data_IF_262914540414
#
_entry.id   IF_262914540414
#
_cell.length_a   1.000
_cell.length_b   1.000
_cell.length_c   1.000
_cell.angle_alpha   90.00
_cell.angle_beta   90.00
_cell.angle_gamma   90.00
#
_symmetry.space_group_name_H-M   'P 1'
#
loop_
_entity.id
_entity.type
_entity.pdbx_description
1 polymer ?
#
# COMPACT_ATOMS: atom_id res chain seq x y z
N UNK A 1 -3.91 -5.67 11.72
CA UNK A 1 -4.09 -5.38 10.21
C UNK A 1 -3.88 -6.45 9.58
N UNK A 2 -2.10 -7.22 9.79
CA UNK A 2 -1.66 -8.27 9.02
C UNK A 2 -1.67 -9.12 9.84
N UNK A 3 -1.11 -10.42 9.50
CA UNK A 3 -1.06 -11.62 10.18
C UNK A 3 0.33 -12.40 9.39
N UNK A 4 1.45 -11.25 9.23
CA UNK A 4 3.03 -12.32 8.43
C UNK A 4 3.69 -13.26 9.36
N UNK A 5 4.01 -13.61 8.81
CA UNK A 5 5.56 -14.42 9.25
C UNK A 5 6.33 -13.26 10.08
N UNK A 6 6.75 -13.61 11.55
CA UNK A 6 6.02 -14.63 12.35
C UNK A 6 5.22 -14.75 13.11
N UNK A 7 4.23 -13.52 12.93
CA UNK A 7 2.86 -13.50 13.48
C UNK A 7 2.06 -14.42 12.90
N UNK A 8 1.84 -14.99 12.21
CA UNK A 8 0.79 -15.68 10.77
C UNK A 8 1.90 -16.52 10.09
N UNK A 9 0.89 -17.38 9.53
CA UNK A 9 2.03 -18.56 8.58
C UNK A 9 2.11 -18.31 7.03
N UNK A 10 1.47 -16.57 6.84
CA UNK A 10 1.40 -15.70 5.28
C UNK A 10 3.11 -15.35 5.51
N UNK A 11 3.51 -15.39 4.34
CA UNK A 11 4.71 -14.31 3.96
C UNK A 11 4.34 -13.23 3.35
N UNK A 12 5.44 -13.06 2.75
CA UNK A 12 5.37 -11.53 2.10
C UNK A 12 4.50 -11.04 0.79
N UNK A 13 4.64 -12.19 0.23
CA UNK A 13 3.76 -12.60 -1.12
C UNK A 13 2.81 -12.88 -0.77
N UNK A 14 2.03 -13.39 -0.14
CA UNK A 14 0.74 -13.79 0.17
C UNK A 14 0.20 -11.86 0.51
N UNK A 15 0.88 -11.17 1.76
CA UNK A 15 0.67 -10.14 2.21
C UNK A 15 0.34 -9.12 0.57
N UNK A 16 1.44 -9.43 -0.24
CA UNK A 16 1.31 -8.74 -1.37
C UNK A 16 0.00 -9.19 -2.45
N UNK A 17 0.17 -10.10 -2.09
CA UNK A 17 -1.59 -10.66 -3.25
C UNK A 17 -2.62 -10.05 -2.27
N UNK A 18 -2.51 -9.97 -0.78
CA UNK A 18 -3.99 -9.96 -0.58
C UNK A 18 -4.41 -8.46 -0.39
N UNK A 19 -3.09 -7.52 -1.17
CA UNK A 19 -3.58 -5.92 -1.00
C UNK A 19 -2.27 -5.25 -0.91
N UNK A 20 -0.90 -5.62 -0.44
CA UNK A 20 -0.04 -5.47 0.34
C UNK A 20 0.07 -3.74 0.72
N UNK A 21 0.99 -3.14 0.99
CA UNK A 21 1.22 -1.88 1.58
C UNK A 21 0.63 -0.76 0.86
N UNK A 22 -0.60 -0.90 -0.17
CA UNK A 22 -1.26 0.01 -0.90
C UNK A 22 -2.45 0.20 0.09
N UNK A 23 -3.06 -1.02 0.41
CA UNK A 23 -4.32 -0.87 0.91
C UNK A 23 -4.49 -1.17 2.72
N UNK A 24 -2.90 -1.30 3.05
CA UNK A 24 -2.49 -0.99 4.52
C UNK A 24 -2.48 0.37 4.96
N UNK A 25 -1.83 1.22 4.01
CA UNK A 25 -1.63 2.91 4.11
C UNK A 25 -3.15 3.86 3.47
N UNK A 26 -3.68 2.86 2.55
CA UNK A 26 -5.47 3.24 2.86
C UNK A 26 -6.08 3.11 3.97
N UNK A 27 -6.26 2.09 4.80
CA UNK A 27 -7.23 1.69 5.37
C UNK A 27 -6.44 2.56 6.68
N UNK A 28 -4.70 2.37 6.88
CA UNK A 28 -4.74 3.60 7.95
C UNK A 28 -4.87 4.70 7.85
N UNK A 29 -4.78 5.26 7.11
CA UNK A 29 -5.12 6.71 6.21
C UNK A 29 -7.10 7.06 6.71
N UNK A 30 -7.86 6.31 6.07
CA UNK A 30 -9.18 6.35 6.42
C UNK A 30 -9.26 6.06 7.93
N UNK A 31 -8.75 5.87 8.63
CA UNK A 31 -9.04 5.49 10.01
C UNK A 31 -8.25 6.60 11.09
N UNK A 32 -7.92 7.69 10.41
CA UNK A 32 -7.26 8.76 11.20
C UNK A 32 -5.85 8.39 11.70
N UNK A 33 -5.43 7.26 11.49
CA UNK A 33 -3.84 6.32 12.18
C UNK A 33 -2.56 7.08 11.96
N UNK A 34 -2.89 7.59 10.64
CA UNK A 34 -1.76 7.96 10.05
C UNK A 34 -1.54 10.11 9.74
N UNK A 35 -0.71 10.47 9.91
CA UNK A 35 -0.76 11.82 9.45
C UNK A 35 -0.75 11.98 7.73
N UNK A 36 -1.54 12.52 6.88
CA UNK A 36 -1.64 12.67 5.73
C UNK A 36 -0.37 13.53 5.16
N UNK A 37 -0.67 14.93 6.09
CA UNK A 37 0.41 15.72 5.81
C UNK A 37 1.64 16.36 5.78
N UNK A 38 1.95 15.29 5.25
CA UNK A 38 3.94 15.35 5.70
C UNK A 38 4.63 15.16 3.78
N UNK A 39 5.89 15.45 4.58
CA UNK A 39 6.88 15.02 3.16
C UNK A 39 7.14 14.15 2.70
N UNK A 40 6.97 13.32 1.29
CA UNK A 40 7.86 12.08 1.55
C UNK A 40 8.77 12.28 0.53
N UNK A 41 9.45 10.99 0.12
CA UNK A 41 10.46 10.97 -1.05
C UNK A 41 9.72 11.08 -2.38
N UNK A 42 8.48 10.70 -2.16
CA UNK A 42 7.40 10.61 -3.69
C UNK A 42 6.96 12.21 -3.62
N UNK A 43 7.17 12.79 -2.87
CA UNK A 43 6.34 14.47 -3.10
C UNK A 43 5.86 14.34 -1.48
N UNK A 44 4.74 15.65 -1.63
CA UNK A 44 3.99 15.97 -0.22
C UNK A 44 2.96 14.84 -0.19
N UNK A 45 2.13 14.39 0.61
CA UNK A 45 1.00 13.51 0.84
C UNK A 45 1.48 12.39 0.84
N UNK A 46 1.10 11.84 1.98
CA UNK A 46 0.99 10.59 2.17
C UNK A 46 0.05 9.25 1.15
N UNK A 47 -0.88 10.01 0.81
CA UNK A 47 -1.85 9.24 -0.23
C UNK A 47 -1.25 8.76 -1.12
N UNK A 48 0.09 8.93 -1.68
CA UNK A 48 0.75 8.53 -2.45
C UNK A 48 0.94 7.09 -2.68
N UNK A 49 1.51 6.35 -1.29
CA UNK A 49 1.45 5.26 -1.02
C UNK A 49 0.34 4.10 -1.01
N UNK A 50 -0.63 4.81 -1.41
CA UNK A 50 -2.03 4.02 -1.50
C UNK A 50 -1.78 3.84 -3.30
N UNK A 51 -1.03 3.87 -4.20
CA UNK A 51 -0.43 3.69 -5.30
C UNK A 51 0.52 2.39 -5.34
N UNK A 52 0.29 2.06 -6.39
CA UNK A 52 1.57 0.92 -6.78
C UNK A 52 1.80 1.48 -8.50
N UNK A 53 3.09 1.24 -8.24
CA UNK A 53 3.98 1.07 -9.35
C UNK A 53 3.99 -0.03 -10.60
N UNK A 54 3.45 0.25 -11.65
CA UNK A 54 3.64 -1.00 -12.87
C UNK A 54 4.11 -0.36 -13.92
N UNK A 55 4.45 -1.41 -14.63
CA UNK A 55 4.89 -1.51 -16.21
C UNK A 55 3.87 -0.93 -17.27
N UNK A 56 3.37 0.40 -17.59
CA UNK A 56 2.84 0.55 -18.64
C UNK A 56 3.21 0.33 -20.03
N UNK A 57 3.03 -0.41 -20.92
CA UNK A 57 3.73 -0.98 -22.68
C UNK A 57 5.16 -0.12 -22.62
N UNK A 58 5.86 -0.96 -21.46
CA UNK A 58 7.61 -0.74 -21.07
C UNK A 58 7.87 0.63 -20.05
N UNK A 59 6.81 1.74 -19.75
CA UNK A 59 7.40 2.29 -18.47
C UNK A 59 6.67 2.27 -17.74
N UNK A 60 7.57 3.16 -16.73
CA UNK A 60 6.97 3.21 -15.15
C UNK A 60 6.14 4.30 -15.08
N UNK A 61 4.84 3.94 -14.36
CA UNK A 61 3.73 4.34 -14.15
C UNK A 61 2.88 3.92 -13.20
N UNK A 62 2.52 4.90 -12.39
CA UNK A 62 1.72 4.86 -11.09
C UNK A 62 0.18 4.34 -11.49
N UNK A 63 -0.79 3.41 -10.35
CA UNK A 63 -2.02 3.27 -10.85
C UNK A 63 -3.01 3.32 -9.39
N UNK A 64 -3.79 3.58 -8.80
CA UNK A 64 -4.38 3.27 -7.63
C UNK A 64 -3.93 1.59 -7.30
N UNK A 65 -4.01 1.73 -6.18
CA UNK A 65 -3.62 0.26 -5.21
C UNK A 65 -4.99 -0.38 -5.12
N UNK A 66 -4.92 -1.86 -4.72
CA UNK A 66 -6.23 -2.64 -3.71
C UNK A 66 -6.44 -1.55 -2.86
N UNK A 67 -8.58 -1.53 -3.60
CA UNK A 67 -9.15 -1.13 -2.23
C UNK A 67 -10.07 -1.81 -1.43
N UNK A 68 -9.93 -3.19 -1.30
CA UNK A 68 -10.20 -4.21 -0.72
C UNK A 68 -9.38 -5.70 -0.77
N UNK A 69 -9.06 -6.28 -0.01
CA UNK A 69 -8.15 -7.62 0.54
C UNK A 69 -9.26 -8.88 -0.58
N UNK A 70 -8.37 -9.52 -0.71
CA UNK A 70 -8.79 -10.85 -1.38
C UNK A 70 -9.30 -11.95 -0.69
#
# INVERSE_FOLDING_TARGET
>A
MARLYPNGPADINHFQAAGGVPLLMRELLKGGLLHEDVNTVAGFGLKRYTQEPWLNNGELDWREGASASL
#
